data_IF_206926954032
#
_entry.id   IF_206926954032
#
_cell.length_a   1.000
_cell.length_b   1.000
_cell.length_c   1.000
_cell.angle_alpha   90.00
_cell.angle_beta   90.00
_cell.angle_gamma   90.00
#
_symmetry.space_group_name_H-M   'P 1'
#
loop_
_entity.id
_entity.type
_entity.pdbx_description
1 polymer ?
#
# COMPACT_ATOMS: atom_id res chain seq x y z
N UNK A 1 7.67 10.65 -19.12
CA UNK A 1 6.44 10.94 -18.77
C UNK A 1 6.10 10.12 -16.88
N UNK A 2 5.40 11.07 -16.14
CA UNK A 2 5.75 10.58 -14.88
C UNK A 2 3.99 10.15 -14.99
N UNK A 3 3.90 8.65 -14.35
CA UNK A 3 2.19 7.86 -14.08
C UNK A 3 1.34 9.03 -13.15
N UNK A 4 2.34 9.47 -11.99
CA UNK A 4 1.59 10.14 -11.09
C UNK A 4 1.09 11.17 -11.34
N UNK A 5 1.98 12.38 -12.22
CA UNK A 5 1.38 13.45 -12.55
C UNK A 5 0.06 13.16 -13.90
N UNK A 6 0.22 12.35 -14.60
CA UNK A 6 -0.79 12.39 -15.33
C UNK A 6 -2.18 11.61 -14.57
N UNK A 7 -2.21 10.70 -13.68
CA UNK A 7 -2.80 10.32 -13.29
C UNK A 7 -4.07 11.91 -12.00
N UNK A 8 -2.99 12.57 -11.73
CA UNK A 8 -3.05 14.64 -11.20
C UNK A 8 -4.15 14.65 -11.99
N UNK A 9 -3.82 14.97 -13.60
CA UNK A 9 -3.90 15.87 -14.61
C UNK A 9 -4.94 15.47 -14.71
N UNK A 10 -5.91 13.86 -14.96
CA UNK A 10 -7.39 13.24 -15.54
C UNK A 10 -7.79 13.77 -14.38
N UNK A 11 -7.38 13.39 -13.30
CA UNK A 11 -8.46 13.93 -12.15
C UNK A 11 -8.80 15.76 -12.45
N UNK A 12 -8.06 15.96 -12.31
CA UNK A 12 -8.07 17.52 -12.60
C UNK A 12 -8.95 18.13 -13.76
N UNK A 13 -8.75 16.83 -15.00
CA UNK A 13 -9.98 17.41 -16.15
C UNK A 13 -11.06 16.86 -15.67
N UNK A 14 -11.42 15.85 -15.40
CA UNK A 14 -12.33 15.04 -15.17
C UNK A 14 -12.89 14.86 -13.97
N UNK A 15 -13.15 15.64 -12.90
CA UNK A 15 -13.27 15.50 -11.76
C UNK A 15 -15.07 14.82 -11.36
N UNK A 16 -15.69 14.62 -12.39
CA UNK A 16 -16.84 13.47 -12.63
C UNK A 16 -16.20 12.25 -12.24
N UNK A 17 -15.08 11.84 -12.54
CA UNK A 17 -14.57 10.57 -12.26
C UNK A 17 -14.25 10.19 -10.41
N UNK A 18 -15.45 9.34 -10.40
CA UNK A 18 -15.26 9.24 -9.05
C UNK A 18 -14.44 7.55 -8.75
N UNK A 19 -15.22 7.10 -9.57
CA UNK A 19 -14.51 5.42 -9.11
C UNK A 19 -12.79 4.89 -9.80
N UNK A 20 -11.65 4.46 -9.31
CA UNK A 20 -10.56 4.70 -9.61
C UNK A 20 -10.76 3.85 -10.92
N UNK A 21 -11.66 2.96 -11.11
CA UNK A 21 -11.59 1.86 -12.14
C UNK A 21 -12.09 2.97 -13.75
N UNK A 22 -12.32 4.07 -13.73
CA UNK A 22 -12.65 5.25 -14.03
C UNK A 22 -11.45 5.81 -14.70
N UNK A 23 -11.24 6.25 -13.80
CA UNK A 23 -9.78 6.91 -13.86
C UNK A 23 -8.83 6.42 -14.46
N UNK A 24 -8.40 4.95 -14.00
CA UNK A 24 -7.40 4.48 -15.28
C UNK A 24 -8.08 3.93 -16.04
N UNK A 25 -8.89 4.20 -16.71
CA UNK A 25 -9.46 3.73 -18.44
C UNK A 25 -9.30 5.77 -18.63
N UNK A 26 -9.32 6.40 -18.16
CA UNK A 26 -9.05 7.84 -18.79
C UNK A 26 -7.71 8.03 -18.85
N UNK A 27 -7.09 7.58 -17.85
CA UNK A 27 -5.37 7.22 -17.96
C UNK A 27 -4.62 6.57 -18.82
N UNK A 28 -5.60 5.89 -19.76
CA UNK A 28 -5.06 4.27 -20.33
C UNK A 28 -5.37 5.13 -21.61
N UNK A 29 -6.45 5.80 -21.50
CA UNK A 29 -6.63 6.08 -23.10
C UNK A 29 -5.86 7.70 -23.36
N UNK A 30 -5.38 8.42 -22.30
CA UNK A 30 -4.24 9.04 -22.19
C UNK A 30 -2.75 9.12 -22.94
N UNK A 31 -2.74 7.62 -22.56
CA UNK A 31 -1.03 7.25 -22.37
C UNK A 31 -0.91 6.98 -24.06
N UNK A 32 -0.07 7.33 -24.82
CA UNK A 32 0.56 7.06 -26.24
C UNK A 32 0.88 5.50 -25.68
N UNK A 33 0.84 4.77 -27.25
CA UNK A 33 0.53 3.14 -27.51
C UNK A 33 2.31 2.73 -27.39
N UNK A 34 3.29 3.88 -27.27
CA UNK A 34 4.82 3.63 -27.80
C UNK A 34 5.78 3.97 -25.96
N UNK A 35 4.41 4.66 -24.97
CA UNK A 35 5.15 5.02 -24.00
C UNK A 35 4.20 3.94 -22.74
N UNK A 36 3.19 3.02 -23.47
CA UNK A 36 3.01 2.25 -22.34
C UNK A 36 3.51 1.24 -21.58
N UNK A 37 4.42 0.74 -22.09
CA UNK A 37 5.77 -0.26 -21.26
C UNK A 37 6.33 0.80 -20.50
N UNK A 38 6.51 1.89 -20.53
CA UNK A 38 7.27 2.40 -19.61
C UNK A 38 6.00 3.11 -18.59
N UNK A 39 4.86 3.06 -18.72
CA UNK A 39 4.04 3.67 -17.71
C UNK A 39 3.49 2.27 -16.83
N UNK A 40 3.47 1.17 -17.75
CA UNK A 40 3.28 0.12 -16.99
C UNK A 40 4.41 -0.41 -15.86
N UNK A 41 5.76 -0.50 -16.46
CA UNK A 41 6.88 -0.42 -15.70
C UNK A 41 6.99 0.77 -14.31
N UNK A 42 6.45 1.68 -14.39
CA UNK A 42 6.18 2.90 -13.16
C UNK A 42 4.53 2.27 -12.79
N UNK A 43 3.67 1.54 -12.77
CA UNK A 43 2.62 1.08 -12.13
C UNK A 43 2.89 -0.07 -11.72
N UNK A 44 3.57 -1.46 -11.91
CA UNK A 44 3.75 -2.29 -11.48
C UNK A 44 4.74 -2.58 -10.34
N UNK A 45 5.34 -1.95 -9.86
CA UNK A 45 6.58 -2.16 -8.70
C UNK A 45 4.84 -2.04 -7.45
N UNK A 46 4.17 -1.03 -7.51
CA UNK A 46 3.07 -0.34 -6.56
C UNK A 46 2.18 -1.82 -6.48
N UNK A 47 1.53 -2.41 -7.87
CA UNK A 47 0.37 -3.67 -7.92
C UNK A 47 1.53 -4.66 -7.63
N UNK A 48 2.40 -5.08 -7.89
CA UNK A 48 2.88 -6.28 -7.05
C UNK A 48 3.18 -6.18 -5.44
N UNK A 49 3.89 -5.19 -5.14
CA UNK A 49 3.94 -4.63 -3.69
C UNK A 49 2.53 -4.89 -2.61
N UNK A 50 1.44 -4.63 -3.69
CA UNK A 50 -0.46 -4.54 -3.32
C UNK A 50 -0.46 -5.90 -2.96
N UNK A 51 -0.18 -6.98 -4.59
CA UNK A 51 -0.69 -8.09 -4.52
C UNK A 51 -0.05 -9.27 -3.25
N UNK A 52 1.81 -8.79 -3.50
CA UNK A 52 2.63 -8.98 -2.52
C UNK A 52 2.04 -9.26 -1.17
N UNK A 53 1.34 -8.09 -0.59
CA UNK A 53 0.84 -8.03 0.65
C UNK A 53 -0.53 -8.26 1.27
N UNK A 54 -1.12 -8.39 -0.34
CA UNK A 54 -2.75 -9.19 0.25
C UNK A 54 -2.81 -10.75 -0.04
N UNK A 55 -1.96 -11.32 -0.89
CA UNK A 55 -2.24 -12.84 -0.79
C UNK A 55 -1.30 -13.26 0.20
N UNK A 56 -1.03 -12.67 1.12
CA UNK A 56 -0.41 -12.82 2.82
C UNK A 56 -1.35 -13.09 3.63
N UNK A 57 -2.95 -12.67 3.31
CA UNK A 57 -3.90 -12.59 3.84
C UNK A 57 -4.90 -14.54 3.91
N UNK A 58 -4.05 -14.54 3.10
CA UNK A 58 -4.12 -16.24 2.72
C UNK A 58 -3.06 -17.14 2.70
N UNK A 59 -3.23 -18.08 3.39
CA UNK A 59 -1.99 -19.23 3.36
C UNK A 59 -2.06 -19.86 2.08
N UNK A 60 -1.45 -19.53 1.40
CA UNK A 60 -1.31 -20.48 0.41
C UNK A 60 0.37 -20.23 0.11
N UNK A 61 1.20 -21.70 0.55
CA UNK A 61 2.64 -21.75 0.44
C UNK A 61 3.14 -22.03 -1.28
N UNK A 62 4.03 -22.18 -2.03
CA UNK A 62 5.17 -21.51 -1.64
C UNK A 62 5.71 -21.42 -3.62
N UNK A 63 5.84 -20.19 -3.73
CA UNK A 63 7.04 -20.25 -4.89
C UNK A 63 8.12 -19.33 -5.21
N UNK A 64 8.95 -20.04 -4.96
CA UNK A 64 10.78 -19.94 -5.27
C UNK A 64 10.96 -18.53 -5.08
N UNK A 65 12.12 -18.19 -4.98
CA UNK A 65 13.47 -17.24 -5.49
C UNK A 65 14.55 -17.90 -4.25
N UNK A 66 15.24 -18.37 -5.52
CA UNK A 66 16.72 -18.48 -5.28
C UNK A 66 18.00 -17.64 -4.96
N UNK A 67 19.25 -18.47 -4.45
CA UNK A 67 20.33 -17.20 -4.10
C UNK A 67 20.35 -15.97 -3.06
N UNK A 68 21.07 -16.37 -2.15
CA UNK A 68 22.44 -16.52 -1.45
C UNK A 68 22.19 -16.86 -0.18
N UNK A 69 22.86 -18.08 0.63
CA UNK A 69 23.09 -18.57 1.85
C UNK A 69 24.72 -18.50 1.83
N UNK A 70 24.99 -17.69 2.87
CA UNK A 70 26.65 -17.57 3.23
C UNK A 70 27.13 -18.83 3.94
N UNK A 71 26.07 -19.50 4.85
CA UNK A 71 26.45 -20.27 5.62
C UNK A 71 26.46 -21.72 5.21
N UNK A 72 26.98 -22.97 5.27
CA UNK A 72 26.71 -24.36 4.89
C UNK A 72 25.65 -25.01 6.50
N UNK A 73 24.60 -25.13 6.19
CA UNK A 73 23.79 -25.43 7.30
C UNK A 73 23.97 -27.56 7.05
N UNK A 74 24.35 -27.87 8.06
CA UNK A 74 24.10 -29.11 8.00
C UNK A 74 22.79 -29.59 7.45
N UNK A 75 22.49 -29.93 6.12
CA UNK A 75 21.95 -30.17 5.44
C UNK A 75 20.22 -31.08 6.21
N UNK A 76 19.90 -31.05 7.33
CA UNK A 76 18.81 -31.56 8.01
C UNK A 76 17.93 -30.89 8.92
N UNK A 77 18.91 -29.82 9.09
CA UNK A 77 17.75 -28.86 10.42
C UNK A 77 17.42 -27.89 9.51
N UNK A 78 18.35 -27.13 8.45
CA UNK A 78 17.80 -25.84 7.56
C UNK A 78 15.83 -26.05 7.12
N UNK A 79 15.78 -27.54 6.15
CA UNK A 79 14.65 -27.63 5.55
C UNK A 79 13.29 -27.54 7.09
N UNK A 80 13.77 -28.68 8.37
CA UNK A 80 12.60 -28.67 9.71
C UNK A 80 12.36 -27.83 9.82
N UNK A 81 12.99 -26.24 10.09
CA UNK A 81 12.90 -25.36 10.61
C UNK A 81 11.74 -25.09 9.70
N UNK A 82 12.13 -24.05 8.29
CA UNK A 82 11.18 -23.85 7.33
C UNK A 82 9.27 -24.65 7.47
N UNK A 83 9.68 -25.85 7.12
CA UNK A 83 8.42 -26.61 7.61
C UNK A 83 7.86 -26.15 8.64
N UNK A 84 8.68 -26.42 10.16
CA UNK A 84 7.97 -26.26 11.04
C UNK A 84 7.60 -24.51 11.05
N UNK A 85 7.88 -23.60 10.04
CA UNK A 85 8.03 -22.25 10.44
C UNK A 85 7.74 -21.32 9.03
N UNK A 86 6.43 -21.48 8.18
CA UNK A 86 6.49 -21.15 7.24
C UNK A 86 6.58 -19.62 6.96
N UNK A 87 5.79 -18.65 8.03
CA UNK A 87 6.38 -17.58 8.24
C UNK A 87 7.58 -17.08 7.99
N UNK A 88 8.30 -17.81 8.22
CA UNK A 88 9.92 -17.54 8.33
C UNK A 88 10.61 -17.24 6.37
N UNK A 89 9.61 -17.64 5.72
CA UNK A 89 10.15 -17.27 4.13
C UNK A 89 9.45 -16.11 3.73
N UNK A 90 8.34 -15.99 4.22
CA UNK A 90 7.41 -14.52 4.45
C UNK A 90 8.58 -13.31 4.02
N UNK A 91 8.65 -12.77 2.18
CA UNK A 91 8.96 -11.66 2.59
C UNK A 91 8.61 -10.51 3.07
N UNK A 92 9.48 -9.27 3.87
CA UNK A 92 9.19 -8.37 4.32
C UNK A 92 10.05 -7.35 4.13
N UNK A 93 9.71 -5.68 4.21
CA UNK A 93 10.25 -4.55 3.34
C UNK A 93 11.43 -4.46 5.03
N UNK A 94 12.57 -4.75 4.80
CA UNK A 94 13.78 -4.50 5.90
C UNK A 94 14.40 -3.33 5.58
N UNK A 95 15.62 -2.60 6.08
CA UNK A 95 16.09 -1.68 5.48
C UNK A 95 16.59 -1.23 4.22
N UNK A 96 17.27 -2.45 3.48
CA UNK A 96 18.06 -2.46 2.72
C UNK A 96 16.69 -3.43 1.25
N UNK A 97 15.68 -3.10 1.73
CA UNK A 97 14.56 -3.90 0.60
C UNK A 97 13.91 -5.44 1.19
N UNK A 98 13.09 -5.87 -0.01
CA UNK A 98 12.62 -6.97 0.68
C UNK A 98 12.89 -8.21 0.29
N UNK A 99 13.26 -9.11 1.85
CA UNK A 99 13.94 -10.29 1.87
C UNK A 99 13.14 -10.73 3.04
N UNK A 100 13.63 -12.27 3.09
CA UNK A 100 12.67 -13.41 4.10
C UNK A 100 12.68 -13.06 5.22
N UNK A 101 12.00 -13.74 6.23
CA UNK A 101 11.78 -12.88 7.50
C UNK A 101 13.08 -14.18 8.16
N UNK A 102 13.45 -15.10 7.97
CA UNK A 102 14.91 -15.47 8.18
C UNK A 102 15.93 -15.14 8.15
N UNK A 103 15.63 -13.88 7.01
CA UNK A 103 17.07 -13.20 6.39
C UNK A 103 17.32 -11.85 7.63
N UNK A 104 16.41 -11.31 8.40
CA UNK A 104 15.80 -10.35 8.69
C UNK A 104 17.35 -9.85 9.56
N UNK A 105 17.69 -9.17 9.39
CA UNK A 105 19.07 -8.71 10.80
C UNK A 105 17.88 -7.86 11.99
N UNK A 106 18.57 -7.57 12.92
CA UNK A 106 17.93 -6.85 13.66
C UNK A 106 17.32 -5.48 13.34
N UNK A 107 18.20 -4.86 12.68
CA UNK A 107 17.98 -3.58 11.95
C UNK A 107 16.79 -3.41 11.07
N UNK A 108 16.93 -4.93 10.44
CA UNK A 108 15.47 -4.70 9.52
C UNK A 108 13.87 -5.25 10.65
N UNK A 109 14.35 -5.45 11.33
CA UNK A 109 13.49 -6.11 12.64
C UNK A 109 13.07 -4.49 13.52
N UNK A 110 13.70 -3.89 13.55
CA UNK A 110 13.48 -2.56 13.81
C UNK A 110 12.94 -1.34 12.61
N UNK A 111 13.44 -1.16 11.54
CA UNK A 111 13.05 -0.62 10.33
C UNK A 111 11.89 -1.05 10.49
N UNK A 112 11.14 -2.31 9.95
CA UNK A 112 10.34 -3.09 9.92
C UNK A 112 9.01 -2.93 10.75
N UNK A 113 9.33 -2.63 12.45
CA UNK A 113 8.54 -1.92 13.09
C UNK A 113 7.87 -0.66 13.29
N UNK A 114 9.03 0.31 12.97
CA UNK A 114 9.43 1.58 12.48
C UNK A 114 8.07 1.65 11.31
N UNK A 115 8.27 1.37 10.53
CA UNK A 115 7.49 1.67 9.30
C UNK A 115 6.01 1.22 9.17
N UNK A 116 5.57 -0.01 10.34
CA UNK A 116 4.07 -0.44 11.00
C UNK A 116 3.71 0.60 11.58
N UNK A 117 4.34 1.14 12.44
CA UNK A 117 3.65 2.16 13.72
C UNK A 117 3.34 3.53 13.02
N UNK A 118 4.74 4.02 12.00
CA UNK A 118 3.85 4.97 11.09
C UNK A 118 2.60 4.55 10.26
N UNK A 119 2.54 3.23 9.73
CA UNK A 119 1.43 3.02 8.83
C UNK A 119 0.07 3.27 10.36
N UNK A 120 0.24 2.38 11.30
CA UNK A 120 -1.06 2.33 12.40
C UNK A 120 -1.27 3.81 12.54
N UNK A 121 -0.44 4.97 12.77
CA UNK A 121 -0.76 6.19 12.97
C UNK A 121 -1.30 6.95 12.09
N UNK A 122 -0.48 6.94 10.72
CA UNK A 122 -1.54 7.05 9.81
C UNK A 122 -3.45 6.70 9.64
N UNK A 123 -3.44 4.92 9.75
CA UNK A 123 -4.50 4.67 10.17
C UNK A 123 -5.04 5.30 10.86
N UNK A 124 -4.80 5.12 12.19
CA UNK A 124 -5.60 5.73 13.29
C UNK A 124 -5.78 7.30 13.15
N UNK A 125 -5.57 8.60 12.51
CA UNK A 125 -5.62 9.58 12.82
C UNK A 125 -6.95 9.57 11.79
N UNK A 126 -6.85 8.91 10.31
CA UNK A 126 -7.58 8.74 9.45
C UNK A 126 -8.92 8.59 9.97
N UNK A 127 -9.01 7.54 10.41
CA UNK A 127 -10.16 6.79 11.53
C UNK A 127 -11.00 8.17 12.20
N UNK A 128 -9.95 8.45 13.14
CA UNK A 128 -10.56 9.51 13.51
C UNK A 128 -10.92 10.74 13.16
N UNK A 129 -10.30 11.29 11.75
CA UNK A 129 -10.99 12.42 10.87
C UNK A 129 -12.44 11.95 10.35
N UNK A 130 -12.43 11.06 10.23
CA UNK A 130 -13.80 10.04 9.72
C UNK A 130 -14.67 9.90 10.59
N UNK A 131 -14.72 9.94 12.03
CA UNK A 131 -15.31 9.68 13.28
C UNK A 131 -15.69 11.62 13.45
N UNK A 132 -14.78 11.93 13.30
CA UNK A 132 -15.45 13.88 13.24
C UNK A 132 -16.23 14.06 12.13
N UNK A 133 -16.20 13.77 11.35
CA UNK A 133 -17.23 13.70 10.06
C UNK A 133 -18.41 13.19 10.57
N UNK A 134 -18.28 12.15 10.90
CA UNK A 134 -19.62 11.71 10.93
C UNK A 134 -20.42 12.20 12.13
N UNK A 135 -19.60 12.94 13.46
CA UNK A 135 -20.44 13.59 14.28
C UNK A 135 -20.87 15.17 13.61
N UNK A 136 -19.88 16.05 12.90
CA UNK A 136 -20.32 16.67 12.10
C UNK A 136 -21.93 16.81 11.48
N UNK A 137 -21.81 15.51 10.58
CA UNK A 137 -22.84 15.66 9.87
C UNK A 137 -24.01 14.95 10.57
N UNK A 138 -24.35 14.50 11.31
CA UNK A 138 -25.25 14.39 12.81
C UNK A 138 -25.51 15.66 13.71
N UNK A 139 -24.26 16.14 13.96
CA UNK A 139 -24.73 17.88 14.48
C UNK A 139 -25.27 18.54 13.59
N UNK A 140 -25.15 18.52 12.30
CA UNK A 140 -25.62 19.57 11.41
C UNK A 140 -27.39 18.98 10.28
N UNK A 141 -27.37 17.76 11.24
CA UNK A 141 -28.70 17.03 10.15
C UNK A 141 -28.76 17.14 9.13
N UNK A 142 -27.26 16.35 8.62
CA UNK A 142 -27.34 16.19 6.64
C UNK A 142 -26.27 15.28 6.38
N UNK A 143 -26.91 14.61 5.30
CA UNK A 143 -26.88 12.99 4.86
C UNK A 143 -25.00 13.17 4.22
N UNK A 144 -24.45 14.45 3.72
CA UNK A 144 -23.57 14.69 2.51
C UNK A 144 -22.75 15.84 3.22
N UNK A 145 -21.22 15.68 3.33
CA UNK A 145 -20.29 16.09 3.60
C UNK A 145 -19.98 17.45 2.70
N UNK A 146 -20.93 17.29 1.82
CA UNK A 146 -20.61 18.10 0.60
C UNK A 146 -22.10 19.18 0.73
N UNK A 147 -22.62 19.06 2.07
CA UNK A 147 -23.46 20.01 2.45
C UNK A 147 -23.81 20.54 4.04
N UNK A 148 -23.12 19.95 4.46
CA UNK A 148 -22.25 20.81 5.82
C UNK A 148 -21.93 22.11 5.57
N UNK A 149 -21.99 23.27 6.59
CA UNK A 149 -21.86 24.70 6.57
C UNK A 149 -20.23 24.79 6.50
N UNK A 150 -19.88 26.07 5.46
CA UNK A 150 -18.47 26.27 5.13
C UNK A 150 -17.93 25.92 6.30
N UNK A 151 -18.16 26.79 7.79
CA UNK A 151 -17.56 27.61 8.50
C UNK A 151 -17.35 25.79 9.21
N UNK A 152 -18.46 24.64 9.50
CA UNK A 152 -18.02 23.32 9.74
C UNK A 152 -16.42 22.53 9.25
N UNK A 153 -16.22 23.08 7.23
CA UNK A 153 -15.74 22.22 6.83
C UNK A 153 -14.45 22.84 7.54
N UNK A 154 -14.26 24.25 7.89
CA UNK A 154 -13.25 24.79 8.06
C UNK A 154 -12.21 24.12 9.33
N UNK A 155 -13.29 24.33 9.79
CA UNK A 155 -12.85 23.22 11.31
C UNK A 155 -12.33 22.02 10.99
N UNK A 156 -13.35 21.29 10.14
CA UNK A 156 -12.64 19.91 10.34
C UNK A 156 -11.64 19.50 9.62
N UNK A 157 -11.01 20.67 8.50
CA UNK A 157 -10.20 20.32 7.66
C UNK A 157 -9.55 19.49 6.34
N UNK A 158 -8.63 19.30 5.93
CA UNK A 158 -8.65 18.28 4.87
C UNK A 158 -8.11 16.99 5.85
N UNK A 159 -8.50 15.94 5.13
CA UNK A 159 -7.86 14.36 5.92
C UNK A 159 -6.23 14.20 6.01
N UNK A 160 -5.98 13.81 7.00
CA UNK A 160 -4.45 13.52 7.11
C UNK A 160 -3.49 12.69 6.22
N UNK A 161 -2.69 13.41 5.58
CA UNK A 161 -1.55 12.62 5.05
C UNK A 161 -1.36 11.04 5.18
#
# INVERSE_FOLDING_TARGET
>A
MNLTDLVQKVRAERPDLIAPADVADAVLAAIPARQRADALAQALPSFCSGVITTHRARPTAPAMLAAAATDPPSSRWGTARTDAYPWLDESHAGADGWKALADFTREDAEHAAESRRRRAESILANADWFERCAKALADAGVAKVSKLPTSVLDELGGPPE
#
